data_IF_637544482292
#
_entry.id   IF_637544482292
#
_cell.length_a   1.000
_cell.length_b   1.000
_cell.length_c   1.000
_cell.angle_alpha   90.00
_cell.angle_beta   90.00
_cell.angle_gamma   90.00
#
_symmetry.space_group_name_H-M   'P 1'
#
loop_
_entity.id
_entity.type
_entity.pdbx_description
1 polymer ?
#
# COMPACT_ATOMS: atom_id res chain seq x y z
N UNK A 1 -42.81 -21.00 -32.49
CA UNK A 1 -42.68 -20.55 -30.95
C UNK A 1 -41.22 -20.62 -30.86
N UNK A 2 -40.52 -19.94 -30.96
CA UNK A 2 -38.54 -20.41 -30.32
C UNK A 2 -38.36 -19.39 -28.96
N UNK A 3 -38.40 -21.02 -27.96
CA UNK A 3 -38.11 -20.05 -26.84
C UNK A 3 -36.22 -20.03 -26.98
N UNK A 4 -36.47 -18.53 -26.58
CA UNK A 4 -34.69 -17.93 -26.38
C UNK A 4 -34.90 -18.37 -25.03
N UNK A 5 -33.57 -19.07 -25.06
CA UNK A 5 -32.99 -19.40 -23.15
C UNK A 5 -32.33 -17.82 -23.29
N UNK A 6 -32.34 -17.24 -22.00
CA UNK A 6 -31.38 -15.94 -21.60
C UNK A 6 -29.96 -16.60 -21.58
N UNK A 7 -29.07 -16.63 -22.41
CA UNK A 7 -27.74 -15.96 -23.07
C UNK A 7 -26.92 -15.72 -20.82
N UNK A 8 -26.76 -16.97 -20.44
CA UNK A 8 -25.99 -16.39 -18.79
C UNK A 8 -25.06 -15.83 -19.46
N UNK A 9 -24.88 -14.49 -18.60
CA UNK A 9 -23.98 -13.38 -18.73
C UNK A 9 -22.42 -13.68 -18.09
N UNK A 10 -21.83 -13.87 -19.02
CA UNK A 10 -20.41 -14.54 -18.19
C UNK A 10 -20.00 -13.64 -16.78
N UNK A 11 -19.33 -14.21 -15.69
CA UNK A 11 -19.18 -13.71 -14.27
C UNK A 11 -18.17 -12.64 -14.99
N UNK A 12 -18.43 -11.28 -14.50
CA UNK A 12 -17.32 -10.06 -14.95
C UNK A 12 -15.91 -10.10 -14.05
N UNK A 13 -15.07 -10.88 -15.05
CA UNK A 13 -13.69 -10.97 -14.85
C UNK A 13 -12.91 -9.47 -13.80
N UNK A 14 -12.43 -10.18 -12.62
CA UNK A 14 -12.05 -9.17 -11.78
C UNK A 14 -10.99 -7.82 -12.83
N UNK A 15 -10.82 -6.95 -12.56
CA UNK A 15 -10.05 -6.03 -13.57
C UNK A 15 -8.69 -6.55 -14.01
N UNK A 16 -7.76 -6.97 -14.64
CA UNK A 16 -6.41 -7.13 -14.43
C UNK A 16 -5.56 -5.79 -13.74
N UNK A 17 -4.35 -6.16 -13.16
CA UNK A 17 -3.50 -5.24 -12.80
C UNK A 17 -2.98 -4.37 -13.94
N UNK A 18 -3.54 -3.19 -13.92
CA UNK A 18 -2.66 -2.15 -14.88
C UNK A 18 -0.77 -2.69 -14.82
N UNK A 19 -0.28 -2.50 -15.96
CA UNK A 19 1.26 -3.23 -15.71
C UNK A 19 1.95 -1.58 -15.48
N UNK A 20 1.03 -0.25 -15.20
CA UNK A 20 2.13 0.90 -14.75
C UNK A 20 2.91 0.89 -13.78
N UNK A 21 3.61 1.23 -13.34
CA UNK A 21 4.35 1.49 -12.21
C UNK A 21 3.70 2.59 -11.43
N UNK A 22 2.57 2.46 -10.21
CA UNK A 22 1.97 2.87 -9.57
C UNK A 22 2.81 3.00 -8.05
N UNK A 23 2.76 3.99 -7.61
CA UNK A 23 3.66 4.05 -6.21
C UNK A 23 2.32 3.69 -4.99
N UNK A 24 1.13 3.75 -5.09
CA UNK A 24 -0.07 3.24 -4.88
C UNK A 24 -1.01 2.44 -5.32
N UNK A 25 -1.23 1.05 -5.49
CA UNK A 25 -1.76 0.35 -5.70
C UNK A 25 -3.42 0.67 -6.01
N UNK A 26 -4.17 0.33 -7.48
CA UNK A 26 -5.76 0.66 -7.37
C UNK A 26 -6.30 -0.14 -6.31
N UNK A 27 -7.21 0.59 -5.39
CA UNK A 27 -7.92 0.38 -3.92
C UNK A 27 -7.45 1.22 -3.13
N UNK A 28 -6.00 1.69 -3.47
CA UNK A 28 -5.19 2.46 -1.90
C UNK A 28 -6.47 3.56 -1.47
N UNK A 29 -6.35 4.06 -0.29
CA UNK A 29 -7.39 4.49 0.15
C UNK A 29 -6.89 6.22 -0.17
N UNK A 30 -7.61 7.33 -0.24
CA UNK A 30 -7.34 8.45 -1.01
C UNK A 30 -6.62 8.96 0.21
N UNK A 31 -7.45 9.24 1.69
CA UNK A 31 -6.69 9.70 2.54
C UNK A 31 -4.89 9.62 2.84
N UNK A 32 -5.10 7.76 2.68
CA UNK A 32 -3.21 7.64 3.00
C UNK A 32 -2.34 8.43 1.82
N UNK A 33 -3.09 8.54 0.25
CA UNK A 33 -2.43 8.93 -0.87
C UNK A 33 -2.30 10.33 -0.67
N UNK A 34 -3.02 11.18 0.39
CA UNK A 34 -2.80 12.29 0.70
C UNK A 34 -2.10 12.29 1.67
N UNK A 35 -2.02 11.62 2.50
CA UNK A 35 -1.42 11.77 3.83
C UNK A 35 -0.18 11.95 3.68
N UNK A 36 0.45 10.74 2.39
CA UNK A 36 2.13 10.45 2.19
C UNK A 36 2.27 11.68 1.43
N UNK A 37 1.29 11.99 0.07
CA UNK A 37 1.85 13.40 -0.38
C UNK A 37 2.15 14.31 0.60
N UNK A 38 1.54 14.75 1.37
CA UNK A 38 1.76 15.90 2.49
C UNK A 38 3.44 15.74 3.22
N UNK A 39 3.26 14.11 3.45
CA UNK A 39 4.50 13.83 4.42
C UNK A 39 5.78 14.02 3.38
N UNK A 40 5.80 13.69 2.26
CA UNK A 40 7.05 14.02 0.93
C UNK A 40 6.86 15.38 0.50
N UNK A 41 5.71 16.34 0.69
CA UNK A 41 6.18 17.68 0.87
C UNK A 41 6.76 18.22 1.87
N UNK A 42 6.20 18.07 3.10
CA UNK A 42 7.19 18.14 4.12
C UNK A 42 8.38 18.41 3.82
N UNK A 43 9.24 17.07 3.93
CA UNK A 43 10.13 16.57 3.04
C UNK A 43 11.25 17.57 2.09
N UNK A 44 10.68 17.71 1.17
CA UNK A 44 11.02 19.11 -0.13
C UNK A 44 10.83 20.18 0.05
N UNK A 45 9.62 20.52 0.67
CA UNK A 45 9.60 21.91 1.16
C UNK A 45 10.46 22.65 2.60
N UNK A 46 11.03 21.23 2.88
CA UNK A 46 12.26 21.55 4.27
C UNK A 46 13.32 22.53 3.72
N UNK A 47 13.94 21.89 2.15
CA UNK A 47 15.26 22.29 1.71
C UNK A 47 14.72 23.51 0.98
N UNK A 48 13.55 24.21 0.87
CA UNK A 48 13.09 25.42 0.23
C UNK A 48 12.67 27.09 1.38
N UNK A 49 11.49 26.31 1.96
CA UNK A 49 11.33 27.41 3.29
C UNK A 49 11.19 26.74 4.63
N UNK A 50 12.25 26.02 4.78
CA UNK A 50 13.05 25.46 6.30
C UNK A 50 11.71 25.18 7.00
N UNK A 51 12.75 24.43 8.14
CA UNK A 51 12.16 23.59 9.42
C UNK A 51 10.40 24.03 9.70
N UNK A 52 9.96 25.07 9.91
CA UNK A 52 8.79 25.47 10.58
C UNK A 52 7.53 25.70 9.58
N UNK A 53 7.71 25.86 8.12
CA UNK A 53 6.44 25.41 7.51
C UNK A 53 6.45 23.78 7.31
N UNK A 54 7.96 23.36 6.93
CA UNK A 54 7.62 21.64 6.97
C UNK A 54 6.83 20.85 8.14
N UNK A 55 7.52 21.81 9.22
CA UNK A 55 6.44 20.83 10.49
C UNK A 55 5.37 20.93 10.23
N UNK A 56 4.90 21.96 9.89
CA UNK A 56 3.53 22.55 10.30
C UNK A 56 2.45 21.22 9.17
N UNK A 57 3.12 21.07 8.02
CA UNK A 57 2.97 20.22 6.71
C UNK A 57 2.68 18.71 7.28
N UNK A 58 3.72 18.44 7.66
CA UNK A 58 3.93 17.38 8.60
C UNK A 58 3.06 16.73 9.62
N UNK A 59 2.86 17.82 10.50
CA UNK A 59 2.30 17.30 11.31
C UNK A 59 0.48 17.15 10.76
N UNK A 60 0.19 17.70 9.48
CA UNK A 60 -1.30 17.72 8.94
C UNK A 60 -1.56 16.18 8.12
N UNK A 61 -0.28 16.07 7.58
CA UNK A 61 -0.28 14.94 6.83
C UNK A 61 -0.03 13.15 7.88
N UNK A 62 0.58 13.11 8.74
CA UNK A 62 0.77 12.11 9.68
C UNK A 62 -0.77 11.60 10.60
N UNK A 63 -1.72 12.22 10.75
CA UNK A 63 -2.94 12.03 11.40
C UNK A 63 -3.58 11.18 10.42
N UNK A 64 -3.34 11.30 8.92
CA UNK A 64 -4.11 10.45 7.84
C UNK A 64 -3.40 8.84 7.74
N UNK A 65 -1.86 9.00 7.95
CA UNK A 65 -1.21 7.77 7.64
C UNK A 65 -1.34 7.14 8.74
N UNK A 66 -1.27 7.89 10.34
CA UNK A 66 -1.53 7.07 11.28
C UNK A 66 -2.78 6.12 11.14
N UNK A 67 -3.84 6.73 10.60
CA UNK A 67 -5.55 6.20 11.27
C UNK A 67 -5.34 5.64 9.87
N UNK A 68 -5.09 5.84 8.37
CA UNK A 68 -5.56 5.55 7.22
C UNK A 68 -4.94 4.16 7.04
N UNK A 69 -3.54 3.76 7.10
CA UNK A 69 -2.91 3.08 7.17
C UNK A 69 -3.28 1.50 7.64
N UNK A 70 -3.88 1.67 9.22
CA UNK A 70 -4.04 0.36 9.89
C UNK A 70 -5.74 0.08 9.46
N UNK A 71 -6.08 1.34 9.43
CA UNK A 71 -8.14 0.91 8.48
C UNK A 71 -7.90 0.08 7.32
N UNK A 72 -7.05 0.56 6.65
CA UNK A 72 -6.84 0.24 4.95
C UNK A 72 -6.30 -1.49 5.30
N UNK A 73 -5.12 -1.65 6.05
CA UNK A 73 -5.00 -2.62 6.17
C UNK A 73 -5.83 -4.13 7.01
N UNK A 74 -6.84 -2.94 7.72
CA UNK A 74 -7.97 -3.94 8.21
C UNK A 74 -8.97 -4.27 7.11
N UNK A 75 -9.30 -3.24 6.31
CA UNK A 75 -9.98 -3.80 4.86
C UNK A 75 -9.77 -4.61 4.26
N UNK A 76 -8.30 -4.69 3.56
CA UNK A 76 -7.93 -5.76 3.28
C UNK A 76 -7.83 -6.53 3.78
N UNK A 77 -7.96 -6.86 5.43
CA UNK A 77 -8.21 -7.94 5.80
C UNK A 77 -9.67 -8.54 5.56
N UNK A 78 -11.03 -7.67 5.87
CA UNK A 78 -11.88 -8.21 6.05
C UNK A 78 -13.03 -8.42 5.11
N UNK A 79 -12.41 -7.32 3.72
CA UNK A 79 -13.53 -7.36 2.56
C UNK A 79 -12.47 -8.04 1.57
N UNK A 80 -11.09 -8.14 1.48
CA UNK A 80 -9.97 -8.64 0.11
C UNK A 80 -9.79 -7.33 -0.42
N UNK A 81 -9.95 -6.24 0.38
CA UNK A 81 -9.93 -4.67 -0.85
C UNK A 81 -8.38 -4.87 -1.15
N UNK A 82 -7.77 -4.88 -2.62
CA UNK A 82 -6.69 -4.43 -2.75
C UNK A 82 -6.64 -2.92 -2.61
N UNK A 83 -4.78 -3.17 -2.49
CA UNK A 83 -4.36 -1.51 -2.71
C UNK A 83 -3.37 -0.90 -0.91
N UNK A 84 -3.17 -1.87 -1.04
CA UNK A 84 -1.84 -1.39 0.41
C UNK A 84 -0.27 -1.01 0.02
N UNK A 85 -0.02 0.25 0.70
CA UNK A 85 1.03 0.89 0.03
C UNK A 85 2.40 0.27 0.55
N UNK A 86 2.95 -0.14 -0.12
CA UNK A 86 3.54 -1.42 0.24
C UNK A 86 5.45 -0.61 -0.35
N UNK A 87 4.68 -0.45 -1.74
CA UNK A 87 5.88 0.09 -2.86
C UNK A 87 6.28 1.32 -1.81
N UNK A 88 5.24 2.03 -1.48
CA UNK A 88 5.43 3.71 -1.18
C UNK A 88 6.27 3.63 0.02
N UNK A 89 5.79 2.66 1.22
CA UNK A 89 5.92 2.53 2.43
C UNK A 89 7.76 2.03 2.71
N UNK A 90 7.77 1.24 1.65
CA UNK A 90 9.42 0.75 0.94
C UNK A 90 10.42 1.56 0.65
N UNK A 91 9.97 2.67 -0.60
CA UNK A 91 10.66 3.69 -0.69
C UNK A 91 10.97 4.33 0.48
N UNK A 92 10.01 4.74 1.31
CA UNK A 92 10.14 5.85 2.24
C UNK A 92 11.23 5.00 3.20
N UNK A 93 11.17 4.16 3.60
CA UNK A 93 11.66 3.38 4.78
C UNK A 93 12.99 3.29 4.30
N UNK A 94 13.42 2.86 2.73
CA UNK A 94 14.86 2.94 2.45
C UNK A 94 15.40 4.12 2.25
N UNK A 95 14.72 4.84 1.51
CA UNK A 95 15.24 6.33 0.72
C UNK A 95 15.28 6.99 2.34
N UNK A 96 14.79 7.39 3.47
CA UNK A 96 14.83 7.32 4.51
C UNK A 96 16.56 7.08 5.27
N UNK A 97 16.12 6.06 4.98
CA UNK A 97 17.81 5.39 5.61
C UNK A 97 18.78 5.26 5.21
N UNK A 98 18.83 5.41 3.83
CA UNK A 98 20.13 6.11 2.85
C UNK A 98 20.36 7.35 3.09
N UNK A 99 18.92 8.21 3.17
CA UNK A 99 19.60 9.66 3.29
C UNK A 99 19.51 10.27 4.41
N UNK A 100 20.24 9.24 6.02
CA UNK A 100 20.38 9.24 7.24
C UNK A 100 21.60 9.47 7.55
N UNK A 101 22.66 9.10 6.81
CA UNK A 101 24.15 9.03 7.61
C UNK A 101 24.60 10.99 7.00
N UNK A 102 24.56 11.38 5.57
CA UNK A 102 24.13 12.14 4.68
C UNK A 102 23.40 13.71 5.42
N UNK A 103 22.32 13.45 6.33
CA UNK A 103 21.91 14.44 7.18
C UNK A 103 22.35 14.42 8.93
N UNK A 104 23.10 14.02 8.72
CA UNK A 104 23.81 14.39 10.13
C UNK A 104 24.76 15.43 9.58
N UNK A 105 24.72 16.88 10.80
CA UNK A 105 25.37 17.67 10.15
C UNK A 105 25.94 17.98 11.85
N UNK A 106 26.78 19.24 11.57
CA UNK A 106 27.22 19.48 12.91
C UNK A 106 27.24 21.40 12.84
N UNK A 107 26.46 21.85 14.33
CA UNK A 107 26.74 23.38 14.03
C UNK A 107 27.93 24.31 14.33
N UNK A 108 28.87 23.69 15.16
CA UNK A 108 30.46 23.70 15.32
C UNK A 108 31.18 23.24 14.62
N UNK A 109 32.51 23.16 14.74
CA UNK A 109 33.79 21.96 14.97
C UNK A 109 33.57 21.64 16.32
N UNK A 110 33.84 20.55 16.82
CA UNK A 110 33.93 20.20 17.77
C UNK A 110 32.61 19.92 18.73
N UNK A 111 31.32 19.97 18.15
CA UNK A 111 30.06 19.87 18.65
C UNK A 111 29.78 18.40 18.21
N UNK A 112 28.19 17.88 19.15
CA UNK A 112 27.72 16.79 19.15
C UNK A 112 27.47 16.81 17.44
N UNK A 113 26.94 15.32 16.92
CA UNK A 113 26.83 15.23 15.68
C UNK A 113 24.93 14.72 15.62
N UNK A 114 24.42 16.54 15.10
CA UNK A 114 22.57 16.48 15.06
C UNK A 114 22.10 15.57 13.85
N UNK A 115 21.09 15.22 13.84
CA UNK A 115 19.98 14.56 13.25
C UNK A 115 19.35 15.77 12.84
N UNK A 116 19.33 15.77 11.18
CA UNK A 116 17.99 16.62 10.58
C UNK A 116 16.77 15.53 11.11
N UNK A 117 15.72 16.27 11.21
CA UNK A 117 14.62 15.15 11.55
C UNK A 117 13.99 14.67 10.78
N UNK A 118 14.30 15.14 9.31
CA UNK A 118 13.22 14.30 8.18
C UNK A 118 13.91 12.79 8.12
N UNK A 119 14.77 12.56 7.95
CA UNK A 119 15.02 10.98 7.86
C UNK A 119 14.61 10.29 8.81
N UNK A 120 14.57 10.77 10.46
CA UNK A 120 14.08 9.44 11.34
C UNK A 120 12.39 10.00 11.10
N UNK A 121 11.87 10.60 10.36
CA UNK A 121 10.34 10.89 10.26
C UNK A 121 9.82 10.20 8.79
N UNK A 122 10.84 10.13 7.74
CA UNK A 122 10.78 9.35 6.76
C UNK A 122 10.64 7.82 6.93
N UNK A 123 11.69 7.53 7.91
CA UNK A 123 11.61 6.01 8.21
C UNK A 123 10.58 5.49 8.88
N UNK A 124 10.17 6.38 10.28
CA UNK A 124 9.00 6.37 10.54
C UNK A 124 8.19 5.61 9.73
N UNK A 125 7.46 6.87 9.28
CA UNK A 125 6.74 6.34 8.26
C UNK A 125 6.52 5.64 6.82
N UNK A 126 7.51 5.21 6.72
CA UNK A 126 7.19 4.43 5.97
C UNK A 126 7.66 2.47 7.14
N UNK A 127 8.25 2.73 8.04
CA UNK A 127 8.11 1.29 8.94
C UNK A 127 6.70 1.04 9.13
N UNK A 128 5.56 2.01 9.86
CA UNK A 128 4.68 1.93 9.75
C UNK A 128 4.11 1.60 8.55
N UNK A 129 4.04 2.24 7.59
CA UNK A 129 3.57 1.38 6.45
C UNK A 129 3.54 -0.39 6.06
N UNK A 130 4.87 -0.44 6.74
CA UNK A 130 5.58 -1.94 6.30
C UNK A 130 5.16 -2.92 7.50
N UNK A 131 4.92 -2.63 8.77
CA UNK A 131 4.24 -3.02 9.26
C UNK A 131 2.81 -3.49 9.99
N UNK A 132 2.06 -2.65 8.73
CA UNK A 132 0.82 -2.94 8.50
C UNK A 132 0.76 -4.30 7.46
N UNK A 133 1.93 -4.46 6.48
CA UNK A 133 1.49 -5.37 5.61
C UNK A 133 1.11 -6.43 5.64
N UNK A 134 1.79 -7.22 6.40
CA UNK A 134 1.38 -8.91 7.04
C UNK A 134 -0.07 -8.77 7.15
N UNK A 135 -0.39 -7.93 7.94
CA UNK A 135 -2.05 -8.17 8.36
C UNK A 135 -3.23 -8.16 7.10
N UNK A 136 -2.55 -6.71 6.00
CA UNK A 136 -3.72 -7.06 5.43
C UNK A 136 -3.27 -8.23 4.16
N UNK A 137 -2.31 -8.50 4.13
CA UNK A 137 -1.80 -9.87 3.15
C UNK A 137 -3.00 -11.03 3.31
N UNK A 138 -2.88 -11.31 5.15
CA UNK A 138 -3.58 -12.62 6.04
C UNK A 138 -4.67 -12.51 4.56
N UNK A 139 -6.12 -12.18 4.60
CA UNK A 139 -7.17 -11.61 3.94
C UNK A 139 -7.08 -12.31 2.31
N UNK A 140 -6.27 -11.64 1.88
CA UNK A 140 -5.93 -11.85 0.25
C UNK A 140 -5.22 -13.16 0.02
N UNK A 141 -4.70 -13.88 0.90
CA UNK A 141 -4.12 -15.15 1.01
C UNK A 141 -5.48 -16.20 1.59
N UNK A 142 -6.52 -16.11 2.85
CA UNK A 142 -7.57 -17.09 2.62
C UNK A 142 -8.35 -16.92 1.80
N UNK A 143 -8.60 -15.64 0.98
CA UNK A 143 -9.38 -16.07 -0.32
C UNK A 143 -8.76 -16.57 -1.47
N UNK A 144 -7.68 -16.27 -2.18
CA UNK A 144 -7.06 -17.54 -2.85
C UNK A 144 -6.85 -18.72 -2.84
N UNK A 145 -7.05 -19.11 -1.30
CA UNK A 145 -7.03 -20.58 -0.97
C UNK A 145 -8.50 -21.22 -0.97
N UNK A 146 -9.48 -20.25 -0.41
CA UNK A 146 -11.13 -20.41 -0.67
C UNK A 146 -10.75 -20.69 -2.44
N UNK A 147 -10.65 -19.90 -3.57
CA UNK A 147 -11.33 -19.98 -4.72
C UNK A 147 -10.45 -21.02 -5.10
N UNK A 148 -8.83 -21.68 -5.09
CA UNK A 148 -8.80 -22.87 -5.25
C UNK A 148 -9.21 -23.92 -5.24
N UNK A 149 -9.63 -24.50 -4.08
CA UNK A 149 -10.92 -25.23 -3.09
C UNK A 149 -12.26 -25.28 -3.93
N UNK A 150 -12.23 -24.13 -4.57
CA UNK A 150 -13.43 -24.14 -4.97
C UNK A 150 -13.72 -24.91 -6.71
N UNK A 151 -12.55 -24.19 -7.12
CA UNK A 151 -12.00 -24.42 -8.40
C UNK A 151 -11.44 -26.24 -8.38
N UNK A 152 -10.87 -26.72 -7.46
CA UNK A 152 -10.27 -27.71 -7.43
C UNK A 152 -12.03 -29.23 -7.58
N UNK A 153 -12.65 -28.51 -6.46
CA UNK A 153 -14.09 -29.47 -6.16
C UNK A 153 -15.22 -29.16 -7.59
N UNK A 154 -14.86 -28.15 -7.93
CA UNK A 154 -16.01 -28.19 -8.98
C UNK A 154 -14.88 -28.74 -10.73
N UNK A 155 -13.41 -29.37 -10.46
CA UNK A 155 -12.78 -29.82 -11.25
C UNK A 155 -13.24 -31.47 -11.00
N UNK A 156 -13.09 -31.52 -10.28
CA UNK A 156 -13.50 -32.90 -9.42
C UNK A 156 -15.07 -33.59 -9.85
N UNK A 157 -16.06 -32.76 -9.57
CA UNK A 157 -17.23 -32.76 -10.07
C UNK A 157 -17.78 -32.84 -11.59
N UNK A 158 -16.48 -32.54 -12.57
CA UNK A 158 -16.87 -32.71 -13.80
C UNK A 158 -17.68 -34.01 -14.57
N UNK A 159 -18.49 -34.22 -14.73
CA UNK A 159 -18.31 -35.71 -15.25
C UNK A 159 -17.39 -36.38 -16.03
N UNK A 160 -16.85 -37.04 -16.21
CA UNK A 160 -15.67 -38.08 -17.23
C UNK A 160 -16.67 -38.21 -18.48
N UNK A 161 -16.75 -36.75 -19.46
CA UNK A 161 -17.40 -36.96 -20.87
C UNK A 161 -16.46 -38.28 -21.20
N UNK A 162 -17.34 -39.78 -20.97
CA UNK A 162 -17.18 -40.87 -21.76
C UNK A 162 -16.68 -40.41 -23.29
N UNK A 163 -15.40 -40.07 -23.81
CA UNK A 163 -14.86 -40.96 -25.20
C UNK A 163 -16.03 -41.18 -25.67
N UNK A 164 -16.84 -41.47 -26.79
CA UNK A 164 -17.66 -42.93 -27.89
C UNK A 164 -16.48 -42.99 -28.60
N UNK A 165 -17.03 -43.91 -28.08
CA UNK A 165 -15.48 -45.16 -29.03
C UNK A 165 -15.89 -45.17 -30.40
#
# INVERSE_FOLDING_TARGET
MTDTLPSATPPAQPPAPDSGFCFTDPGCRTDVRVGALLVLAAVFLWLWWGPTVSSRIYLVGVPFLLAGVPLQAFEGRRSGRPGHPLKLGLVLLIGGGLMWPDLCYREQVGQALHVQEVAPLLVCAGAWMVAWWPLARSGEAARLRAERRALASAASAAPSGGVPA
#
